data_IF_735203707250
#
_entry.id   IF_735203707250
#
_cell.length_a   1.000
_cell.length_b   1.000
_cell.length_c   1.000
_cell.angle_alpha   90.00
_cell.angle_beta   90.00
_cell.angle_gamma   90.00
#
_symmetry.space_group_name_H-M   'P 1'
#
loop_
_entity.id
_entity.type
_entity.pdbx_description
1 polymer ?
#
# COMPACT_ATOMS: atom_id res chain seq x y z
N UNK A 1 -7.48 22.80 10.63
CA UNK A 1 -8.53 21.24 10.98
C UNK A 1 -7.50 20.64 10.40
N UNK A 2 -7.25 19.36 10.98
CA UNK A 2 -6.39 18.29 10.26
C UNK A 2 -7.72 17.24 9.53
N UNK A 3 -7.74 16.94 8.54
CA UNK A 3 -8.74 15.76 8.26
C UNK A 3 -7.89 14.03 8.72
N UNK A 4 -9.13 13.62 8.76
CA UNK A 4 -9.25 12.32 9.24
C UNK A 4 -7.41 11.63 8.81
N UNK A 5 -6.44 10.95 9.69
CA UNK A 5 -5.50 10.20 9.40
C UNK A 5 -5.87 8.96 9.27
N UNK A 6 -6.10 8.09 7.90
CA UNK A 6 -6.59 6.44 7.94
C UNK A 6 -5.16 5.43 8.07
N UNK A 7 -5.40 5.63 9.50
CA UNK A 7 -3.77 4.79 10.13
C UNK A 7 -4.86 3.28 9.92
N UNK A 8 -4.26 2.56 8.83
CA UNK A 8 -4.09 0.74 8.86
C UNK A 8 -3.42 0.05 9.39
N UNK A 9 -3.57 -0.28 10.99
CA UNK A 9 -2.57 -1.16 11.25
C UNK A 9 -2.78 -2.52 10.68
N UNK A 10 -1.72 -2.68 10.03
CA UNK A 10 -1.37 -4.03 9.80
C UNK A 10 -2.38 -5.79 9.83
N UNK A 11 -2.73 -5.58 11.64
CA UNK A 11 -3.85 -6.48 12.43
C UNK A 11 -5.14 -6.57 11.41
N UNK A 12 -5.60 -5.47 11.78
CA UNK A 12 -7.03 -4.65 10.72
C UNK A 12 -7.03 -5.10 9.30
N UNK A 13 -5.66 -4.91 8.78
CA UNK A 13 -5.38 -5.07 7.04
C UNK A 13 -6.14 -6.29 6.74
N UNK A 14 -5.60 -7.44 7.61
CA UNK A 14 -5.47 -9.13 7.25
C UNK A 14 -6.99 -9.77 7.31
N UNK A 15 -7.22 -8.80 8.10
CA UNK A 15 -9.31 -9.70 8.61
C UNK A 15 -9.90 -8.65 7.79
N UNK A 16 -9.45 -7.71 6.80
CA UNK A 16 -10.41 -7.02 5.73
C UNK A 16 -9.88 -7.10 4.17
N UNK A 17 -8.65 -8.02 4.10
CA UNK A 17 -8.07 -8.02 2.96
C UNK A 17 -8.73 -8.96 1.92
N UNK A 18 -9.51 -8.90 1.12
CA UNK A 18 -9.74 -9.50 -0.21
C UNK A 18 -9.08 -10.06 -0.85
N UNK A 19 -8.02 -9.16 -1.58
CA UNK A 19 -6.91 -9.78 -2.43
C UNK A 19 -5.54 -8.66 -2.26
N UNK A 20 -4.38 -9.02 -2.33
CA UNK A 20 -3.27 -8.55 -2.74
C UNK A 20 -2.67 -9.22 -3.87
N UNK A 21 -2.12 -8.25 -4.67
CA UNK A 21 -0.67 -9.00 -5.79
C UNK A 21 0.43 -7.83 -5.92
N UNK A 22 1.53 -8.68 -6.19
CA UNK A 22 2.85 -7.51 -5.89
C UNK A 22 3.42 -8.48 -7.24
N UNK A 23 3.91 -7.55 -8.77
CA UNK A 23 4.68 -8.04 -9.16
C UNK A 23 5.97 -7.28 -9.73
N UNK A 24 6.98 -7.71 -9.90
CA UNK A 24 8.25 -6.86 -10.10
C UNK A 24 9.23 -7.81 -11.38
N UNK A 25 9.68 -6.35 -12.31
CA UNK A 25 10.08 -6.87 -13.62
C UNK A 25 11.49 -6.07 -13.72
N UNK A 26 12.39 -6.57 -13.46
CA UNK A 26 13.75 -5.77 -14.00
C UNK A 26 14.48 -6.80 -15.22
N UNK A 27 15.22 -5.52 -15.97
CA UNK A 27 16.12 -5.72 -16.88
C UNK A 27 17.45 -5.08 -17.00
N UNK A 28 18.09 -5.56 -17.15
CA UNK A 28 19.38 -4.97 -17.02
C UNK A 28 20.36 -4.83 -18.20
N UNK A 29 21.34 -4.08 -18.76
CA UNK A 29 22.45 -4.09 -19.91
C UNK A 29 23.52 -3.40 -19.49
N UNK A 30 24.54 -4.20 -18.74
CA UNK A 30 25.77 -3.01 -18.69
C UNK A 30 25.61 -2.31 -16.80
N UNK A 31 26.04 -0.78 -17.37
CA UNK A 31 25.29 -0.38 -15.69
C UNK A 31 24.30 -0.13 -15.32
N UNK A 32 23.42 0.17 -16.67
CA UNK A 32 22.06 0.61 -16.94
C UNK A 32 20.67 -0.56 -16.54
N UNK A 33 19.41 -0.50 -16.47
CA UNK A 33 18.85 -0.77 -16.33
C UNK A 33 17.59 -0.05 -16.13
N UNK A 34 16.50 -1.62 -16.19
CA UNK A 34 14.78 -0.36 -15.96
C UNK A 34 14.12 -1.37 -14.83
N UNK A 35 13.73 -0.88 -14.13
CA UNK A 35 12.88 -1.29 -13.14
C UNK A 35 11.63 -1.58 -13.34
N UNK A 36 10.43 -2.28 -12.62
CA UNK A 36 9.36 -1.79 -12.38
C UNK A 36 8.47 -2.40 -11.43
N UNK A 37 7.56 -1.85 -10.49
CA UNK A 37 6.79 -2.67 -9.36
C UNK A 37 5.77 -2.21 -9.36
N UNK A 38 4.79 -3.41 -9.36
CA UNK A 38 3.21 -2.81 -9.44
C UNK A 38 2.57 -3.77 -8.15
N UNK A 39 2.27 -2.67 -7.75
CA UNK A 39 1.49 -3.23 -5.66
C UNK A 39 -0.41 -3.10 -6.27
N UNK A 40 -0.99 -3.95 -6.10
CA UNK A 40 -2.31 -3.61 -6.17
C UNK A 40 -3.09 -4.62 -4.57
N UNK A 41 -3.94 -3.84 -4.31
CA UNK A 41 -4.35 -4.24 -3.09
C UNK A 41 -5.85 -3.95 -3.10
N UNK A 42 -7.22 -4.51 -3.38
CA UNK A 42 -8.48 -4.76 -2.27
C UNK A 42 -8.67 -4.68 -1.27
N UNK A 43 -9.10 -4.28 -0.32
CA UNK A 43 -9.59 -3.85 1.45
C UNK A 43 -10.93 -3.58 1.18
N UNK A 44 -11.63 -4.11 1.97
CA UNK A 44 -13.07 -3.67 2.31
C UNK A 44 -13.49 -4.88 3.54
N UNK A 45 -14.85 -3.97 4.22
CA UNK A 45 -15.26 -4.36 5.33
C UNK A 45 -16.27 -3.70 5.46
N UNK A 46 -17.73 -4.45 6.33
CA UNK A 46 -18.15 -4.04 6.92
C UNK A 46 -18.97 -3.84 8.22
N UNK A 47 -19.32 -3.18 8.68
CA UNK A 47 -19.47 -2.83 10.56
C UNK A 47 -21.14 -2.22 10.47
N UNK A 48 -21.90 -3.25 11.05
CA UNK A 48 -23.23 -3.23 11.34
C UNK A 48 -23.33 -3.10 13.09
N UNK A 49 -23.98 -2.11 13.70
CA UNK A 49 -23.69 -2.09 14.58
C UNK A 49 -25.35 -1.15 15.19
N UNK A 50 -25.59 -0.96 16.64
CA UNK A 50 -26.81 -0.45 17.39
C UNK A 50 -26.52 0.41 18.18
N UNK A 51 -25.06 0.47 18.61
CA UNK A 51 -24.56 1.41 19.63
C UNK A 51 -23.02 1.64 19.78
N UNK A 52 -22.51 1.75 18.68
CA UNK A 52 -20.74 1.60 18.96
C UNK A 52 -20.82 2.73 17.53
N UNK A 53 -21.57 3.42 16.87
CA UNK A 53 -21.08 4.49 16.26
C UNK A 53 -20.93 5.60 16.71
N UNK A 54 -20.22 6.05 16.41
CA UNK A 54 -20.12 7.77 16.63
C UNK A 54 -19.76 8.85 15.49
N UNK A 55 -20.84 9.73 14.98
CA UNK A 55 -20.51 10.29 13.77
C UNK A 55 -20.40 11.83 14.07
N UNK A 56 -19.08 12.16 14.09
CA UNK A 56 -18.78 13.16 14.27
C UNK A 56 -18.47 13.45 15.63
N UNK A 57 -18.46 12.77 16.38
CA UNK A 57 -18.01 12.53 18.03
C UNK A 57 -19.74 13.08 18.59
N UNK A 58 -20.87 12.54 18.41
CA UNK A 58 -22.30 12.14 18.75
C UNK A 58 -22.48 10.43 18.45
N UNK A 59 -22.72 10.44 19.87
CA UNK A 59 -23.33 8.88 19.86
C UNK A 59 -24.94 8.83 19.27
N UNK A 60 -24.88 7.82 18.52
CA UNK A 60 -26.87 7.39 17.69
C UNK A 60 -27.62 7.19 19.11
N UNK A 61 -28.63 7.58 18.85
CA UNK A 61 -29.50 7.29 19.43
C UNK A 61 -29.63 5.52 19.87
N UNK A 62 -30.19 5.02 20.66
CA UNK A 62 -30.44 3.10 21.13
C UNK A 62 -30.60 3.00 20.20
N UNK A 63 -31.76 3.24 19.28
CA UNK A 63 -32.87 2.53 18.49
C UNK A 63 -32.39 2.90 16.91
N UNK A 64 -31.12 3.32 16.70
CA UNK A 64 -30.95 3.38 15.33
C UNK A 64 -29.94 2.42 15.26
N UNK A 65 -29.99 1.95 14.13
CA UNK A 65 -29.19 0.91 13.16
C UNK A 65 -28.39 1.76 12.14
N UNK A 66 -26.98 1.27 11.80
CA UNK A 66 -26.35 1.55 11.14
C UNK A 66 -25.63 1.01 10.42
N UNK A 67 -25.15 0.47 8.92
CA UNK A 67 -24.53 -0.44 8.50
C UNK A 67 -23.61 0.57 7.25
N UNK A 68 -22.52 0.36 7.40
CA UNK A 68 -21.38 0.80 6.45
C UNK A 68 -20.47 -0.19 6.16
N UNK A 69 -20.60 0.28 5.08
CA UNK A 69 -19.72 -0.33 4.03
C UNK A 69 -18.67 -0.04 3.02
N UNK A 70 -16.72 -0.03 3.32
CA UNK A 70 -15.92 0.67 3.38
C UNK A 70 -15.18 -0.38 1.71
N UNK A 71 -14.79 0.27 0.47
CA UNK A 71 -14.27 -1.08 0.24
C UNK A 71 -13.15 0.34 -0.53
N UNK A 72 -11.73 -0.42 -0.50
CA UNK A 72 -10.36 0.68 -0.83
C UNK A 72 -9.97 -0.55 -1.68
N UNK A 73 -10.06 0.34 -2.68
CA UNK A 73 -8.87 -0.36 -4.08
C UNK A 73 -7.44 0.52 -4.55
N UNK A 74 -6.21 -0.22 -4.46
CA UNK A 74 -5.30 1.36 -4.18
C UNK A 74 -4.33 0.02 -4.89
N UNK A 75 -3.55 0.75 -6.26
CA UNK A 75 -2.74 0.37 -7.22
C UNK A 75 -1.26 1.53 -6.89
N UNK A 76 -0.22 0.72 -6.91
CA UNK A 76 0.82 1.55 -6.73
C UNK A 76 1.63 0.68 -7.74
N UNK A 77 2.11 2.11 -8.95
CA UNK A 77 2.82 1.44 -9.73
C UNK A 77 4.26 2.36 -9.99
N UNK A 78 5.03 2.01 -10.07
CA UNK A 78 6.40 2.14 -9.85
C UNK A 78 7.24 2.11 -11.26
N UNK A 79 7.77 3.19 -11.72
CA UNK A 79 8.56 2.92 -13.02
C UNK A 79 10.35 3.51 -12.94
N UNK A 80 10.84 2.75 -13.07
CA UNK A 80 12.41 3.58 -12.84
C UNK A 80 13.62 3.11 -13.70
N UNK A 81 14.35 4.12 -14.20
CA UNK A 81 15.43 3.54 -15.02
C UNK A 81 16.59 3.33 -13.59
N UNK A 82 17.65 2.35 -13.76
CA UNK A 82 18.52 1.74 -13.08
C UNK A 82 20.04 2.07 -13.19
N UNK A 83 20.95 2.23 -12.40
CA UNK A 83 21.94 2.69 -12.55
C UNK A 83 22.91 2.06 -11.71
N UNK A 84 24.14 0.74 -12.02
CA UNK A 84 24.69 -0.05 -11.10
C UNK A 84 25.85 0.81 -10.53
N UNK A 85 25.87 1.19 -9.66
CA UNK A 85 27.07 1.76 -8.42
C UNK A 85 28.19 0.96 -8.05
N UNK A 86 27.70 -0.26 -7.75
CA UNK A 86 28.55 -1.61 -7.40
C UNK A 86 28.22 -2.68 -7.38
N UNK A 87 29.03 -3.55 -7.48
CA UNK A 87 28.86 -4.93 -7.82
C UNK A 87 30.28 -6.14 -7.29
N UNK A 88 29.58 -6.83 -6.14
CA UNK A 88 30.52 -7.92 -5.86
C UNK A 88 30.14 -9.57 -5.51
N UNK A 89 30.61 -10.24 -4.97
CA UNK A 89 30.38 -11.56 -4.90
C UNK A 89 29.09 -11.13 -3.60
N UNK A 90 29.26 -10.34 -2.96
CA UNK A 90 28.84 -10.36 -1.36
C UNK A 90 27.68 -9.02 -1.60
N UNK A 91 27.67 -8.32 -2.67
CA UNK A 91 26.40 -7.40 -2.88
C UNK A 91 25.89 -6.87 -4.11
N UNK A 92 25.29 -6.13 -4.76
CA UNK A 92 25.08 -5.27 -5.53
C UNK A 92 24.45 -4.63 -5.24
N UNK A 93 24.39 -2.94 -5.76
CA UNK A 93 23.86 -1.52 -5.11
C UNK A 93 23.49 -0.90 -6.63
N UNK A 94 22.30 -0.42 -6.84
CA UNK A 94 21.91 0.13 -7.88
C UNK A 94 21.38 1.31 -7.63
N UNK A 95 21.33 2.50 -8.23
CA UNK A 95 20.82 3.86 -7.88
C UNK A 95 19.68 3.66 -8.63
N UNK A 96 18.35 4.33 -8.11
CA UNK A 96 17.40 4.33 -9.36
C UNK A 96 16.79 5.68 -9.40
N UNK A 97 15.73 6.32 -10.22
CA UNK A 97 15.28 6.81 -10.21
C UNK A 97 14.32 7.21 -11.93
N UNK A 98 12.86 7.58 -11.21
CA UNK A 98 11.85 7.46 -11.56
C UNK A 98 10.37 8.43 -11.43
N UNK A 99 9.69 7.38 -11.55
CA UNK A 99 7.97 7.73 -10.95
C UNK A 99 7.24 6.93 -10.50
N UNK A 100 6.31 7.28 -9.80
CA UNK A 100 5.22 5.90 -8.93
C UNK A 100 3.96 7.06 -9.22
N UNK A 101 2.83 6.31 -9.64
CA UNK A 101 1.43 6.49 -9.53
C UNK A 101 0.58 5.72 -8.43
N UNK A 102 0.09 6.40 -7.94
CA UNK A 102 -0.94 5.64 -7.12
C UNK A 102 -2.08 6.17 -7.41
N UNK A 103 -2.80 5.51 -7.55
CA UNK A 103 -4.08 5.25 -7.88
C UNK A 103 -5.19 4.88 -6.64
N UNK A 104 -5.94 5.15 -6.10
CA UNK A 104 -7.18 4.94 -5.36
C UNK A 104 -8.16 5.29 -5.43
N UNK A 105 -9.00 4.09 -5.39
CA UNK A 105 -10.99 3.96 -5.32
C UNK A 105 -11.30 3.60 -3.73
N UNK A 106 -11.89 4.58 -3.34
CA UNK A 106 -12.57 4.39 -2.02
C UNK A 106 -14.50 4.75 -2.06
N UNK A 107 -14.86 3.31 -2.10
CA UNK A 107 -16.35 3.22 -1.97
C UNK A 107 -17.01 2.96 -0.50
N UNK A 108 -17.70 4.33 -0.09
CA UNK A 108 -18.03 4.47 1.06
C UNK A 108 -19.89 4.35 0.84
N UNK A 109 -20.25 2.74 1.62
CA UNK A 109 -21.66 2.97 1.52
C UNK A 109 -21.96 3.25 2.47
N UNK A 110 -23.46 3.72 3.08
CA UNK A 110 -23.87 3.40 4.29
C UNK A 110 -25.45 3.87 4.47
N UNK A 111 -26.07 2.92 5.21
CA UNK A 111 -27.40 3.15 5.51
C UNK A 111 -27.90 3.14 6.76
N UNK A 112 -28.49 3.94 6.95
CA UNK A 112 -29.19 4.55 8.23
C UNK A 112 -30.51 3.83 8.38
N UNK A 113 -31.06 3.40 9.66
CA UNK A 113 -32.45 3.02 10.13
C UNK A 113 -32.63 3.54 11.40
N UNK A 114 -33.51 4.28 11.97
CA UNK A 114 -34.03 4.26 13.07
C UNK A 114 -35.63 4.17 13.55
N UNK A 115 -35.61 3.68 14.65
CA UNK A 115 -37.40 3.53 15.20
C UNK A 115 -36.85 4.35 16.43
N UNK A 116 -37.96 5.46 16.47
CA UNK A 116 -38.44 6.43 18.08
C UNK A 116 -40.11 6.13 18.61
N UNK A 117 -39.65 4.87 19.34
CA UNK A 117 -40.68 4.93 20.04
C UNK A 117 -41.62 3.70 19.35
N UNK A 118 -41.05 3.06 18.32
CA UNK A 118 -42.15 2.38 17.93
C UNK A 118 -42.55 2.46 16.42
N UNK A 119 -42.18 4.09 15.95
CA UNK A 119 -42.74 4.64 15.00
C UNK A 119 -41.19 5.13 13.82
N UNK A 120 -41.54 4.03 12.92
CA UNK A 120 -40.21 3.81 11.94
C UNK A 120 -39.84 4.97 11.11
N UNK A 121 -38.37 5.09 11.43
CA UNK A 121 -37.78 7.12 10.87
C UNK A 121 -37.78 6.61 9.29
N UNK A 122 -37.79 7.82 8.34
CA UNK A 122 -37.29 7.17 7.09
C UNK A 122 -35.66 6.77 7.15
N UNK A 123 -35.68 5.52 6.31
CA UNK A 123 -34.00 5.37 5.88
C UNK A 123 -33.35 6.16 5.41
N UNK A 124 -32.46 6.65 5.67
CA UNK A 124 -31.39 7.43 4.99
C UNK A 124 -30.17 6.47 4.59
N UNK A 125 -30.12 6.47 3.42
CA UNK A 125 -28.74 5.77 2.26
C UNK A 125 -28.36 6.54 1.80
N UNK A 126 -26.25 6.43 1.28
CA UNK A 126 -26.33 7.01 0.68
C UNK A 126 -24.85 6.23 0.10
N UNK A 127 -24.32 6.74 -0.89
CA UNK A 127 -22.68 6.22 -1.53
C UNK A 127 -21.85 7.56 -1.72
N UNK A 128 -21.13 7.25 -1.08
CA UNK A 128 -19.87 8.69 -1.50
C UNK A 128 -18.68 7.71 -2.28
N UNK A 129 -18.29 7.75 -3.30
CA UNK A 129 -16.93 7.59 -4.29
C UNK A 129 -15.70 8.56 -3.99
N UNK A 130 -14.33 8.00 -3.40
CA UNK A 130 -13.27 9.35 -3.88
C UNK A 130 -12.36 8.35 -4.84
N UNK A 131 -12.14 9.02 -5.65
CA UNK A 131 -11.05 8.50 -6.65
C UNK A 131 -9.44 9.82 -6.67
N UNK A 132 -8.24 8.81 -6.15
CA UNK A 132 -7.98 9.75 -6.08
C UNK A 132 -6.40 9.08 -7.14
N UNK A 133 -6.04 9.76 -7.97
CA UNK A 133 -4.94 9.82 -8.72
C UNK A 133 -3.89 10.20 -8.36
N UNK A 134 -2.12 9.93 -8.12
CA UNK A 134 -0.86 10.91 -7.90
C UNK A 134 0.05 10.23 -8.32
N UNK A 135 0.59 11.36 -9.21
CA UNK A 135 2.04 11.05 -9.55
C UNK A 135 3.21 11.29 -8.69
N UNK A 136 4.26 11.02 -8.49
CA UNK A 136 5.36 11.49 -7.82
C UNK A 136 7.16 11.36 -8.77
N UNK A 137 8.02 12.02 -8.75
CA UNK A 137 8.90 11.70 -9.14
C UNK A 137 9.79 10.73 -7.49
N UNK A 138 10.22 10.08 -8.16
CA UNK A 138 11.22 8.98 -6.90
C UNK A 138 13.02 8.90 -7.27
N UNK A 139 13.63 9.17 -6.56
CA UNK A 139 14.95 8.61 -5.74
C UNK A 139 14.91 7.76 -5.16
N UNK A 140 15.75 7.04 -5.35
CA UNK A 140 15.56 5.93 -4.21
C UNK A 140 17.45 4.72 -4.45
N UNK A 141 17.70 3.34 -3.80
CA UNK A 141 18.65 2.61 -4.23
C UNK A 141 17.74 1.19 -3.90
N UNK A 142 18.28 0.52 -4.08
CA UNK A 142 17.92 -1.47 -4.52
C UNK A 142 19.27 -1.99 -4.51
N UNK A 143 18.87 -3.37 -4.21
CA UNK A 143 20.05 -4.44 -3.84
C UNK A 143 20.15 -5.14 -3.02
N UNK A 144 20.99 -6.29 -3.22
CA UNK A 144 20.90 -7.37 -2.31
C UNK A 144 22.43 -7.76 -1.89
N UNK A 145 22.31 -8.51 -0.25
CA UNK A 145 23.25 -8.37 0.28
C UNK A 145 23.51 -10.28 0.14
N UNK A 146 24.70 -10.70 -0.34
CA UNK A 146 24.36 -12.17 -0.15
C UNK A 146 25.52 -12.31 0.75
N UNK A 147 24.66 -13.96 1.73
CA UNK A 147 25.31 -14.25 3.08
C UNK A 147 25.54 -15.92 2.51
N UNK A 148 27.26 -16.17 3.43
CA UNK A 148 27.82 -17.08 3.56
C UNK A 148 28.38 -17.61 2.45
N UNK A 149 29.38 -18.24 1.51
CA UNK A 149 30.22 -18.94 1.01
C UNK A 149 29.13 -19.78 -0.32
N UNK A 150 28.64 -20.15 -0.03
CA UNK A 150 27.13 -20.89 -1.03
C UNK A 150 26.15 -19.89 -2.29
N UNK A 151 26.30 -18.47 -1.70
CA UNK A 151 25.70 -17.24 -1.57
C UNK A 151 24.40 -18.09 -2.09
N UNK A 152 23.50 -18.72 -1.58
CA UNK A 152 22.54 -19.25 -1.62
C UNK A 152 20.97 -18.35 -1.01
N UNK A 153 21.67 -17.46 0.40
CA UNK A 153 20.87 -16.86 1.25
C UNK A 153 21.52 -15.05 0.72
N UNK A 154 20.25 -14.62 0.57
CA UNK A 154 20.52 -13.36 0.17
C UNK A 154 19.76 -12.02 0.95
N UNK A 155 19.85 -11.01 1.28
CA UNK A 155 18.94 -9.99 1.80
C UNK A 155 18.87 -8.90 0.72
N UNK A 156 17.48 -9.03 -0.02
CA UNK A 156 17.32 -7.47 -0.85
C UNK A 156 16.73 -6.19 -0.17
N UNK A 157 17.05 -5.44 -0.62
CA UNK A 157 16.41 -4.04 -0.12
C UNK A 157 16.04 -2.92 -1.11
N UNK A 158 15.91 -2.49 -0.80
CA UNK A 158 14.68 -1.28 -1.55
C UNK A 158 14.76 -0.10 -0.63
N UNK A 159 14.93 1.27 -1.12
CA UNK A 159 14.44 2.28 0.05
C UNK A 159 14.43 3.37 -1.18
N UNK A 160 13.26 4.42 -1.66
CA UNK A 160 13.00 5.48 -2.54
C UNK A 160 12.52 6.65 -1.55
N UNK A 161 12.43 7.69 -1.67
CA UNK A 161 11.86 8.85 -1.56
C UNK A 161 11.43 9.67 -2.94
N UNK A 162 10.21 10.40 -2.79
CA UNK A 162 9.62 11.10 -3.68
C UNK A 162 8.71 11.99 -2.97
N UNK A 163 8.83 13.14 -4.12
CA UNK A 163 7.55 14.22 -4.15
C UNK A 163 7.03 14.34 -6.13
N UNK A 164 5.84 15.06 -5.33
CA UNK A 164 5.34 15.84 -6.72
C UNK A 164 3.93 16.28 -6.66
N UNK A 165 2.95 15.31 -6.31
CA UNK A 165 1.77 15.66 -6.45
C UNK A 165 1.22 15.39 -4.95
N UNK A 166 1.94 14.69 -4.25
CA UNK A 166 2.12 14.35 -3.10
C UNK A 166 2.78 15.44 -2.25
N UNK A 167 2.92 15.85 -0.95
CA UNK A 167 4.09 16.44 -0.52
C UNK A 167 5.21 15.72 0.18
N UNK A 168 5.36 14.47 0.12
CA UNK A 168 6.60 13.21 0.16
C UNK A 168 5.59 12.21 0.56
N UNK A 169 6.30 11.15 -0.41
CA UNK A 169 6.11 10.04 -0.73
C UNK A 169 7.80 9.37 0.37
N UNK A 170 7.66 7.77 0.68
CA UNK A 170 8.90 7.37 0.80
C UNK A 170 8.62 5.74 0.95
N UNK A 171 9.50 4.76 0.41
CA UNK A 171 9.04 3.23 0.56
C UNK A 171 10.61 2.63 1.14
N UNK A 172 10.26 1.92 2.42
CA UNK A 172 11.27 0.83 2.37
C UNK A 172 10.83 -0.68 2.29
N UNK A 173 11.89 -1.27 1.48
CA UNK A 173 11.13 -3.03 1.71
C UNK A 173 12.61 -3.57 1.88
N UNK A 174 12.64 -4.45 2.99
CA UNK A 174 14.10 -5.58 2.74
C UNK A 174 13.35 -6.80 3.11
N UNK A 175 14.36 -7.79 2.97
CA UNK A 175 13.60 -9.39 3.14
C UNK A 175 15.04 -10.07 3.28
N UNK A 176 14.20 -11.59 2.86
CA UNK A 176 15.24 -12.45 3.59
C UNK A 176 15.04 -13.17 2.09
N UNK A 177 15.91 -13.71 1.21
CA UNK A 177 15.86 -15.13 0.04
C UNK A 177 16.67 -15.99 0.54
N UNK A 178 16.22 -16.64 -0.79
CA UNK A 178 17.09 -18.25 -0.30
C UNK A 178 16.83 -18.48 -2.17
N UNK A 179 17.99 -18.99 -2.58
CA UNK A 179 18.06 -19.04 -4.05
C UNK A 179 18.24 -20.95 -3.69
N UNK A 180 17.27 -21.07 -5.06
CA UNK A 180 16.96 -22.66 -5.73
C UNK A 180 17.91 -22.66 -7.13
N UNK A 181 17.63 -24.31 -7.65
CA UNK A 181 17.97 -24.02 -9.37
C UNK A 181 16.85 -23.45 -10.04
N UNK A 182 15.76 -23.40 -10.11
CA UNK A 182 14.61 -22.68 -10.59
C UNK A 182 14.22 -21.23 -10.53
N UNK A 183 14.80 -20.96 -9.28
CA UNK A 183 14.81 -19.59 -8.84
C UNK A 183 14.59 -18.89 -7.79
N UNK A 184 14.24 -18.24 -6.69
CA UNK A 184 14.25 -18.23 -5.39
C UNK A 184 13.20 -17.60 -5.09
N UNK A 185 12.68 -18.28 -3.61
CA UNK A 185 11.94 -17.65 -2.75
C UNK A 185 12.38 -16.50 -1.91
N UNK A 186 11.50 -15.11 -1.51
CA UNK A 186 11.49 -13.89 -0.71
C UNK A 186 10.37 -14.17 0.11
N UNK A 187 10.78 -13.73 1.30
CA UNK A 187 10.08 -13.28 2.37
C UNK A 187 10.09 -11.60 2.97
N UNK A 188 9.78 -10.72 2.82
CA UNK A 188 10.55 -9.17 2.65
C UNK A 188 9.03 -8.72 3.92
N UNK A 189 9.63 -7.34 4.33
CA UNK A 189 8.67 -6.78 5.04
C UNK A 189 8.70 -5.38 3.93
N UNK A 190 7.58 -4.48 3.45
CA UNK A 190 7.58 -3.82 2.65
C UNK A 190 6.86 -2.49 3.48
N UNK A 191 6.95 -1.44 3.91
CA UNK A 191 6.31 0.09 4.08
C UNK A 191 6.12 1.20 3.23
N UNK A 192 5.70 1.95 2.67
CA UNK A 192 4.80 2.87 1.84
C UNK A 192 4.55 3.76 2.48
N UNK A 193 4.86 4.74 2.70
CA UNK A 193 4.22 5.86 3.19
C UNK A 193 4.03 7.73 2.51
N UNK A 194 2.51 8.13 1.97
CA UNK A 194 2.45 8.87 1.46
C UNK A 194 2.01 10.19 2.26
N UNK A 195 2.72 11.18 2.30
CA UNK A 195 2.11 12.36 3.28
C UNK A 195 1.72 13.57 1.77
N UNK A 196 0.23 13.58 2.00
CA UNK A 196 -0.85 13.94 0.97
C UNK A 196 -0.61 15.74 1.12
N UNK A 197 -0.55 16.88 0.01
CA UNK A 197 -1.30 18.02 0.23
C UNK A 197 -2.42 18.58 0.65
N UNK A 198 -2.43 19.28 1.32
CA UNK A 198 -3.39 19.73 1.95
C UNK A 198 -4.71 20.22 1.64
N UNK A 199 -4.91 19.92 0.52
CA UNK A 199 -6.01 20.35 -0.44
C UNK A 199 -6.60 19.17 -0.73
N UNK A 200 -6.20 18.33 -0.29
CA UNK A 200 -6.87 16.74 -0.46
C UNK A 200 -8.00 16.01 0.46
N UNK A 201 -8.57 15.17 0.36
CA UNK A 201 -9.19 15.02 1.69
C UNK A 201 -8.84 13.99 2.82
N UNK A 202 -7.72 13.29 2.13
CA UNK A 202 -6.76 12.01 2.68
C UNK A 202 -5.63 13.31 2.78
N UNK A 203 -4.84 13.41 3.95
CA UNK A 203 -3.82 13.27 3.89
C UNK A 203 -3.00 12.93 4.69
N UNK A 204 -2.55 11.49 4.87
CA UNK A 204 -1.86 10.35 4.89
C UNK A 204 -2.29 9.14 4.75
N UNK A 205 -1.81 8.30 4.30
CA UNK A 205 -1.50 6.93 3.50
C UNK A 205 -0.68 6.27 3.75
N UNK A 206 -0.50 4.93 4.60
CA UNK A 206 0.34 3.96 4.89
C UNK A 206 -0.33 2.80 4.55
N UNK A 207 0.78 2.45 3.65
CA UNK A 207 1.21 0.81 3.74
C UNK A 207 2.27 0.21 4.30
N UNK A 208 1.54 -1.40 5.86
CA UNK A 208 2.74 -1.97 6.39
C UNK A 208 2.46 -3.07 5.97
N UNK A 209 3.12 -4.49 5.54
CA UNK A 209 3.23 -5.51 6.15
C UNK A 209 4.14 -6.74 5.66
N UNK A 210 3.90 -7.61 5.28
CA UNK A 210 4.85 -8.64 4.72
C UNK A 210 4.20 -9.42 3.69
N UNK A 211 5.31 -9.60 2.95
CA UNK A 211 5.15 -10.20 1.75
C UNK A 211 6.25 -11.54 1.15
N UNK A 212 4.96 -11.84 0.39
CA UNK A 212 6.00 -13.69 0.07
C UNK A 212 6.17 -13.77 -1.69
N UNK A 213 7.14 -14.09 -2.00
CA UNK A 213 7.30 -14.14 -3.55
C UNK A 213 8.11 -15.04 -3.64
N UNK A 214 8.40 -15.03 -5.35
CA UNK A 214 9.14 -15.95 -6.27
C UNK A 214 9.70 -14.76 -7.18
N UNK A 215 10.95 -15.12 -7.32
CA UNK A 215 12.13 -14.62 -8.35
C UNK A 215 12.41 -15.64 -9.39
N UNK A 216 12.37 -14.86 -10.60
CA UNK A 216 12.26 -15.49 -11.61
C UNK A 216 13.57 -15.12 -12.46
N UNK A 217 14.23 -15.71 -12.70
CA UNK A 217 15.64 -15.12 -13.71
C UNK A 217 15.94 -16.05 -15.12
N UNK A 218 16.14 -15.23 -16.40
CA UNK A 218 15.99 -15.44 -17.57
C UNK A 218 16.67 -14.99 -18.68
#
# INVERSE_FOLDING_TARGET
AGGPAIDISSGKLIDSLKFAFMATLSAKKGQWGFWTDVFYTDVGGSKSGTREFEIAGHPLPADVNGNFSLDVKTTLWTLAGTYELGKSSTYTLDLLAGTRLADMNQNLDWTINGDISGIPLPGRSGTKTLDITNWDAIVGVKGMAYIGSGQKWFLPYYVDVGAGQSKLTWQFNAGIGYQFGWGALVASWRYIDYEMKSDVPIQSLTFNGPLIGAVFRF
#
